data_IF_916022387725
#
_entry.id   IF_916022387725
#
_cell.length_a   1.000
_cell.length_b   1.000
_cell.length_c   1.000
_cell.angle_alpha   90.00
_cell.angle_beta   90.00
_cell.angle_gamma   90.00
#
_symmetry.space_group_name_H-M   'P 1'
#
loop_
_entity.id
_entity.type
_entity.pdbx_description
1 polymer ?
#
# COMPACT_ATOMS: atom_id res chain seq x y z
N UNK A 1 16.35 17.36 14.11
CA UNK A 1 15.10 16.56 13.44
C UNK A 1 14.51 15.48 13.82
N UNK A 2 13.54 15.18 14.84
CA UNK A 2 12.55 13.82 15.03
C UNK A 2 12.11 13.25 13.57
N UNK A 3 12.31 12.24 14.15
CA UNK A 3 11.54 11.17 12.71
C UNK A 3 9.93 11.15 13.33
N UNK A 4 9.03 11.80 12.39
CA UNK A 4 7.36 11.24 12.57
C UNK A 4 7.27 9.95 11.93
N UNK A 5 6.26 9.12 13.21
CA UNK A 5 5.78 7.76 12.44
C UNK A 5 4.04 8.02 12.22
N UNK A 6 3.88 7.51 11.47
CA UNK A 6 2.07 7.40 11.24
C UNK A 6 2.07 6.02 10.83
N UNK A 7 0.80 5.62 11.47
CA UNK A 7 0.15 4.32 11.12
C UNK A 7 -0.91 4.29 10.75
N UNK A 8 -1.60 3.67 9.66
CA UNK A 8 -3.10 3.45 8.93
C UNK A 8 -3.51 2.12 10.15
N UNK A 9 -4.76 2.27 9.90
CA UNK A 9 -5.99 1.19 10.78
C UNK A 9 -5.16 0.01 10.53
N UNK A 10 -5.97 -1.20 10.79
CA UNK A 10 -5.64 -2.56 10.51
C UNK A 10 -6.61 -2.83 9.03
N UNK A 11 -5.97 -3.36 8.12
CA UNK A 11 -6.31 -3.89 7.00
C UNK A 11 -6.73 -5.13 6.48
N UNK A 12 -7.65 -5.81 6.00
CA UNK A 12 -8.08 -7.06 5.93
C UNK A 12 -7.27 -7.52 4.41
N UNK A 13 -6.53 -8.08 3.87
CA UNK A 13 -6.03 -8.68 2.47
C UNK A 13 -7.23 -9.55 1.84
N UNK A 14 -7.28 -9.30 0.46
CA UNK A 14 -8.36 -9.87 -0.22
C UNK A 14 -8.00 -11.56 -0.18
N UNK A 15 -8.84 -12.32 -0.48
CA UNK A 15 -9.01 -13.96 -0.23
C UNK A 15 -9.88 -14.45 -1.01
N UNK A 16 -9.85 -15.85 -1.45
CA UNK A 16 -10.97 -16.41 -2.44
C UNK A 16 -9.99 -16.97 -3.76
N UNK A 17 -10.37 -17.46 -4.48
CA UNK A 17 -9.41 -17.38 -5.86
C UNK A 17 -9.54 -16.13 -6.51
N UNK A 18 -10.73 -15.21 -6.47
CA UNK A 18 -10.65 -14.08 -7.24
C UNK A 18 -9.71 -12.44 -6.35
N UNK A 19 -9.81 -13.21 -5.21
CA UNK A 19 -8.85 -12.50 -4.28
C UNK A 19 -7.05 -12.85 -4.07
N UNK A 20 -6.77 -13.09 -5.25
CA UNK A 20 -5.15 -13.89 -5.51
C UNK A 20 -4.64 -12.69 -6.58
N UNK A 21 -3.45 -12.94 -6.65
CA UNK A 21 -2.69 -12.32 -7.66
C UNK A 21 -2.08 -11.05 -7.12
N UNK A 22 -1.12 -10.50 -8.04
CA UNK A 22 -0.33 -9.25 -8.13
C UNK A 22 -1.33 -8.25 -8.49
N UNK A 23 -1.23 -7.60 -7.13
CA UNK A 23 -1.36 -5.84 -7.03
C UNK A 23 -0.48 -5.05 -7.54
N UNK A 24 -0.64 -4.30 -8.05
CA UNK A 24 0.13 -2.91 -8.38
C UNK A 24 -0.33 -1.90 -7.87
N UNK A 25 0.35 -0.87 -6.85
CA UNK A 25 -0.23 -0.12 -5.80
C UNK A 25 0.50 1.13 -6.33
N UNK A 26 -0.18 2.39 -6.76
CA UNK A 26 0.20 3.88 -7.23
C UNK A 26 0.48 4.46 -5.66
N UNK A 27 1.07 4.91 -4.78
CA UNK A 27 1.03 5.53 -3.39
C UNK A 27 1.77 7.35 -4.25
N UNK A 28 1.02 8.19 -3.57
CA UNK A 28 1.04 8.83 -3.28
C UNK A 28 0.83 9.99 -2.09
N UNK A 29 2.01 10.91 -1.89
CA UNK A 29 2.08 11.76 -0.63
C UNK A 29 1.69 13.26 -0.76
N UNK A 30 1.20 13.70 -0.89
CA UNK A 30 0.38 14.76 -0.72
C UNK A 30 -0.10 15.98 0.53
N UNK A 31 -0.44 17.19 0.17
CA UNK A 31 -1.31 17.90 1.16
C UNK A 31 -2.55 18.66 0.47
N UNK A 32 -3.34 19.17 1.35
CA UNK A 32 -4.29 20.49 1.07
C UNK A 32 -4.17 21.01 -0.17
N UNK A 33 -3.17 21.46 -0.16
CA UNK A 33 -2.42 22.31 -1.45
C UNK A 33 -2.17 21.63 -2.77
N UNK A 34 -2.70 20.03 -2.75
CA UNK A 34 -1.70 19.47 -3.74
C UNK A 34 -0.70 19.06 -4.13
N UNK A 35 0.12 19.43 -3.90
CA UNK A 35 1.56 19.07 -3.95
C UNK A 35 2.09 18.27 -3.33
N UNK A 36 2.89 17.44 -4.21
CA UNK A 36 3.34 16.17 -4.45
C UNK A 36 4.37 16.13 -4.08
N UNK A 37 4.42 15.42 -2.72
CA UNK A 37 5.97 15.23 -1.84
C UNK A 37 6.55 14.08 -2.67
N UNK A 38 5.94 13.35 -2.37
CA UNK A 38 6.80 11.61 -3.36
C UNK A 38 5.57 10.90 -3.96
N UNK A 39 6.05 10.32 -5.18
CA UNK A 39 5.13 8.85 -6.09
C UNK A 39 5.96 8.09 -5.94
N UNK A 40 5.48 6.98 -5.91
CA UNK A 40 5.89 5.89 -6.08
C UNK A 40 4.98 4.60 -6.41
N UNK A 41 5.70 3.34 -6.83
CA UNK A 41 4.87 2.15 -7.94
C UNK A 41 5.54 1.19 -6.27
N UNK A 42 4.92 0.22 -6.10
CA UNK A 42 5.30 -0.97 -5.63
C UNK A 42 4.16 -2.13 -6.32
N UNK A 43 4.28 -3.72 -5.71
CA UNK A 43 4.14 -4.50 -6.11
C UNK A 43 3.13 -5.68 -5.01
N UNK A 44 2.54 -6.02 -4.61
CA UNK A 44 2.18 -6.99 -3.64
C UNK A 44 0.97 -8.54 -4.64
N UNK A 45 2.08 -9.34 -4.15
CA UNK A 45 1.52 -10.63 -4.36
C UNK A 45 0.40 -11.44 -3.51
N UNK A 46 -1.02 -11.48 -3.31
CA UNK A 46 -1.08 -11.95 -2.23
C UNK A 46 -1.45 -14.04 -2.99
N UNK A 47 -1.24 -14.64 -1.76
CA UNK A 47 -0.94 -16.58 -2.55
C UNK A 47 -1.88 -16.67 -1.44
N UNK A 48 -2.28 -18.15 -1.52
CA UNK A 48 -2.77 -19.22 -0.63
C UNK A 48 -1.45 -19.53 0.46
N UNK A 49 -0.64 -20.13 0.32
CA UNK A 49 0.53 -20.04 1.36
C UNK A 49 1.53 -19.67 0.55
N UNK A 50 2.03 -18.63 1.66
CA UNK A 50 3.73 -18.33 1.79
C UNK A 50 4.25 -19.62 2.25
N UNK A 51 5.58 -19.35 0.96
CA UNK A 51 6.11 -20.31 1.08
C UNK A 51 7.80 -19.24 0.88
#
# INVERSE_FOLDING_TARGET
>A
NEIQSNFTQKETAPSGLTGRGTYHVSSLFTDDDKHEFLKWEWTIEVKKDWK
#
